data_IF_559711142168
#
_entry.id   IF_559711142168
#
_cell.length_a   1.000
_cell.length_b   1.000
_cell.length_c   1.000
_cell.angle_alpha   90.00
_cell.angle_beta   90.00
_cell.angle_gamma   90.00
#
_symmetry.space_group_name_H-M   'P 1'
#
loop_
_entity.id
_entity.type
_entity.pdbx_description
1 polymer ?
#
# COMPACT_ATOMS: atom_id res chain seq x y z
N UNK A 1 8.38 31.45 -18.16
CA UNK A 1 9.11 30.58 -18.41
C UNK A 1 8.10 29.88 -18.87
N UNK A 2 8.51 29.12 -20.61
CA UNK A 2 7.61 28.08 -21.22
C UNK A 2 7.24 26.86 -20.62
N UNK A 3 8.22 26.08 -19.76
CA UNK A 3 8.29 24.57 -19.44
C UNK A 3 7.63 24.47 -18.19
N UNK A 4 6.40 24.11 -18.14
CA UNK A 4 5.95 23.82 -16.65
C UNK A 4 6.47 23.36 -15.49
N UNK A 5 7.07 22.25 -16.24
CA UNK A 5 7.91 21.05 -15.44
C UNK A 5 9.32 21.44 -14.98
N UNK A 6 9.44 22.48 -15.14
CA UNK A 6 11.05 22.85 -15.50
C UNK A 6 11.66 22.84 -13.83
N UNK A 7 13.06 22.09 -13.54
CA UNK A 7 13.60 21.81 -12.37
C UNK A 7 12.89 20.79 -11.62
N UNK A 8 12.04 19.93 -12.12
CA UNK A 8 11.33 18.84 -11.11
C UNK A 8 11.93 18.05 -10.76
N UNK A 9 12.73 17.57 -11.66
CA UNK A 9 14.06 16.35 -11.07
C UNK A 9 15.31 16.91 -9.97
N UNK A 10 15.13 18.56 -10.00
CA UNK A 10 16.32 18.62 -8.41
C UNK A 10 15.48 18.92 -7.37
N UNK A 11 14.12 19.55 -7.87
CA UNK A 11 12.74 19.17 -6.86
C UNK A 11 12.85 17.83 -5.89
N UNK A 12 12.60 16.74 -6.78
CA UNK A 12 12.24 15.52 -6.70
C UNK A 12 13.63 14.80 -5.56
N UNK A 13 14.76 15.00 -6.05
CA UNK A 13 15.79 15.03 -5.38
C UNK A 13 16.09 15.63 -3.77
N UNK A 14 15.43 16.52 -3.69
CA UNK A 14 15.15 17.35 -3.07
C UNK A 14 14.45 17.14 -1.54
N UNK A 15 13.47 16.83 -1.92
CA UNK A 15 12.22 16.37 -1.31
C UNK A 15 12.46 14.73 -1.01
N UNK A 16 13.17 14.01 -1.77
CA UNK A 16 13.71 12.89 -1.25
C UNK A 16 14.48 12.82 -0.11
N UNK A 17 15.71 13.94 0.12
CA UNK A 17 16.58 14.22 0.86
C UNK A 17 16.01 14.89 2.29
N UNK A 18 15.36 15.36 2.06
CA UNK A 18 14.31 15.89 3.26
C UNK A 18 13.08 14.81 3.72
N UNK A 19 13.02 14.52 3.34
CA UNK A 19 12.21 13.24 3.64
C UNK A 19 12.45 12.14 4.03
N UNK A 20 13.71 11.21 3.72
CA UNK A 20 13.76 9.95 4.02
C UNK A 20 13.36 9.16 5.20
N UNK A 21 13.38 9.93 5.83
CA UNK A 21 13.38 9.44 7.69
C UNK A 21 11.85 9.43 7.36
N UNK A 22 11.07 9.95 6.97
CA UNK A 22 9.35 10.01 6.94
C UNK A 22 8.89 8.24 5.94
N UNK A 23 9.97 8.35 4.81
CA UNK A 23 9.63 7.46 3.84
C UNK A 23 10.29 6.10 4.31
N UNK A 24 11.10 5.83 5.68
CA UNK A 24 11.52 4.50 6.33
C UNK A 24 10.72 4.64 7.21
N UNK A 25 10.24 5.67 7.90
CA UNK A 25 9.10 5.11 8.73
C UNK A 25 7.93 4.21 8.63
N UNK A 26 7.46 4.85 6.99
CA UNK A 26 5.99 4.23 6.11
C UNK A 26 6.86 3.02 6.35
N UNK A 27 7.35 3.07 5.33
CA UNK A 27 8.10 1.22 5.03
C UNK A 27 8.29 0.79 6.37
N UNK A 28 9.10 1.04 7.21
CA UNK A 28 9.12 0.20 8.32
C UNK A 28 7.48 -0.29 8.91
N UNK A 29 6.81 1.00 9.13
CA UNK A 29 5.48 0.24 9.43
C UNK A 29 4.74 -0.50 8.83
N UNK A 30 4.99 -0.92 7.51
CA UNK A 30 4.37 -1.43 6.06
C UNK A 30 5.19 -3.04 6.88
N UNK A 31 6.10 -3.61 6.85
CA UNK A 31 7.27 -4.35 7.52
C UNK A 31 6.00 -4.83 8.50
N UNK A 32 6.37 -3.97 9.32
CA UNK A 32 5.79 -4.21 10.74
C UNK A 32 4.43 -4.77 10.86
N UNK A 33 3.80 -4.11 9.38
CA UNK A 33 2.19 -4.84 9.58
C UNK A 33 2.12 -6.12 8.65
N UNK A 34 2.96 -6.23 7.69
CA UNK A 34 3.48 -7.68 7.17
C UNK A 34 3.81 -8.74 7.92
N UNK A 35 4.78 -8.61 8.60
CA UNK A 35 5.02 -9.53 9.90
C UNK A 35 4.36 -9.71 10.61
N UNK A 36 3.02 -8.86 11.31
CA UNK A 36 2.13 -9.40 12.26
C UNK A 36 1.24 -10.12 11.75
N UNK A 37 1.39 -10.52 10.32
CA UNK A 37 0.27 -11.88 9.39
C UNK A 37 0.89 -12.67 9.57
N UNK A 38 2.35 -12.91 9.97
CA UNK A 38 2.84 -14.50 9.94
C UNK A 38 2.30 -15.40 11.48
N UNK A 39 2.02 -14.63 12.22
CA UNK A 39 1.79 -15.36 13.56
C UNK A 39 0.13 -15.83 13.47
N UNK A 40 -0.31 -15.16 12.54
CA UNK A 40 -2.10 -15.13 12.22
C UNK A 40 -2.64 -16.63 11.17
N UNK A 41 -1.42 -16.86 10.49
CA UNK A 41 -1.01 -17.65 9.56
C UNK A 41 -1.62 -19.40 10.29
N UNK A 42 -1.05 -19.59 11.48
CA UNK A 42 -0.58 -20.87 11.90
C UNK A 42 -2.23 -21.13 12.07
N UNK A 43 -2.89 -20.27 13.07
CA UNK A 43 -4.74 -20.34 13.57
C UNK A 43 -5.01 -20.48 12.18
N UNK A 44 -5.39 -19.92 11.23
CA UNK A 44 -5.90 -20.05 10.13
C UNK A 44 -5.87 -21.38 9.09
N UNK A 45 -4.59 -21.85 9.45
CA UNK A 45 -4.27 -23.55 9.47
C UNK A 45 -4.99 -24.79 9.75
N UNK A 46 -5.80 -24.26 11.22
CA UNK A 46 -7.07 -24.92 11.35
C UNK A 46 -7.91 -25.31 10.44
N UNK A 47 -8.54 -26.21 10.59
CA UNK A 47 -10.06 -27.08 9.41
C UNK A 47 -10.78 -26.11 10.16
N UNK A 48 -11.25 -26.18 11.60
CA UNK A 48 -12.52 -25.66 12.07
C UNK A 48 -12.96 -24.42 11.85
N UNK A 49 -11.22 -23.13 12.05
CA UNK A 49 -11.10 -21.55 11.49
C UNK A 49 -11.60 -21.65 10.23
N UNK A 50 -10.55 -22.60 9.70
CA UNK A 50 -11.03 -22.31 8.25
C UNK A 50 -12.29 -22.39 7.57
N UNK A 51 -13.42 -23.05 8.13
CA UNK A 51 -14.43 -23.35 7.72
C UNK A 51 -15.70 -22.26 8.42
N UNK A 52 -15.18 -21.37 9.37
CA UNK A 52 -16.03 -20.61 10.31
C UNK A 52 -15.68 -18.93 9.15
N UNK A 53 -14.46 -18.98 8.92
CA UNK A 53 -13.62 -17.73 8.28
C UNK A 53 -14.34 -18.04 6.45
N UNK A 54 -14.49 -19.62 5.95
CA UNK A 54 -15.33 -19.33 4.71
C UNK A 54 -16.78 -18.91 4.95
N UNK A 55 -17.62 -19.27 5.68
CA UNK A 55 -18.80 -18.65 6.14
C UNK A 55 -19.03 -17.43 6.60
N UNK A 56 -17.89 -16.88 6.86
CA UNK A 56 -17.98 -15.55 7.25
C UNK A 56 -17.60 -14.44 5.45
N UNK A 57 -16.77 -14.77 5.21
CA UNK A 57 -16.22 -14.23 4.10
C UNK A 57 -17.05 -14.61 2.71
N UNK A 58 -17.54 -15.68 2.35
CA UNK A 58 -17.92 -16.52 1.23
C UNK A 58 -19.84 -16.42 1.14
N UNK A 59 -19.74 -17.18 2.09
CA UNK A 59 -21.57 -16.80 2.40
C UNK A 59 -22.12 -15.91 3.10
N UNK A 60 -21.66 -14.56 3.82
CA UNK A 60 -22.40 -13.66 3.81
C UNK A 60 -22.76 -12.71 2.69
N UNK A 61 -23.06 -11.85 2.34
CA UNK A 61 -23.16 -10.72 1.30
C UNK A 61 -22.68 -9.62 1.77
N UNK A 62 -22.78 -9.23 2.86
CA UNK A 62 -21.84 -7.89 3.01
C UNK A 62 -20.67 -8.22 3.50
N UNK A 63 -19.68 -9.59 3.44
CA UNK A 63 -18.83 -9.27 3.95
C UNK A 63 -17.88 -9.68 2.05
N UNK A 64 -18.89 -10.30 0.85
CA UNK A 64 -18.62 -10.77 -0.33
C UNK A 64 -19.07 -8.95 -0.98
N UNK A 65 -19.36 -8.34 -0.32
CA UNK A 65 -19.39 -6.56 -0.84
C UNK A 65 -18.48 -5.90 -0.25
N UNK A 66 -17.85 -6.29 0.76
CA UNK A 66 -16.67 -5.66 1.35
C UNK A 66 -15.52 -5.91 1.34
N UNK A 67 -15.14 -7.45 0.85
CA UNK A 67 -14.13 -7.72 0.23
C UNK A 67 -13.40 -8.53 -0.72
N UNK A 68 -14.65 -8.13 -1.61
CA UNK A 68 -15.12 -9.12 -2.97
C UNK A 68 -15.23 -10.23 -3.02
N UNK A 69 -16.12 -11.00 -4.13
CA UNK A 69 -15.63 -12.46 -4.43
C UNK A 69 -14.40 -13.35 -4.70
N UNK A 70 -14.51 -14.59 -3.87
CA UNK A 70 -13.68 -15.73 -4.25
C UNK A 70 -13.80 -16.25 -5.32
N UNK A 71 -13.00 -16.91 -6.40
CA UNK A 71 -13.41 -18.03 -7.14
C UNK A 71 -13.54 -19.36 -6.42
N UNK A 72 -13.25 -18.98 -4.91
CA UNK A 72 -13.45 -20.64 -4.06
C UNK A 72 -14.98 -21.10 -4.08
N UNK A 73 -15.54 -22.01 -4.75
CA UNK A 73 -16.80 -22.71 -4.13
C UNK A 73 -17.06 -23.66 -3.02
N UNK A 74 -15.87 -24.22 -2.67
CA UNK A 74 -15.75 -25.41 -2.21
C UNK A 74 -15.36 -24.60 -0.55
N UNK A 75 -15.63 -25.05 0.69
CA UNK A 75 -15.07 -24.59 1.95
C UNK A 75 -13.76 -25.27 1.69
N UNK A 76 -13.36 -26.75 1.38
CA UNK A 76 -12.09 -27.59 1.90
C UNK A 76 -10.73 -27.09 1.46
N UNK A 77 -11.22 -26.10 -0.13
CA UNK A 77 -10.05 -25.40 -0.77
C UNK A 77 -10.05 -23.98 -0.27
N UNK A 78 -10.71 -23.41 0.80
CA UNK A 78 -10.35 -22.42 1.60
C UNK A 78 -9.59 -22.68 2.53
N UNK A 79 -8.27 -22.59 1.45
CA UNK A 79 -6.93 -22.05 2.89
C UNK A 79 -6.19 -21.17 3.26
N UNK A 80 -4.98 -20.88 3.79
CA UNK A 80 -4.56 -19.73 3.84
C UNK A 80 -4.11 -19.00 3.36
N UNK A 81 -3.70 -19.48 1.81
CA UNK A 81 -3.33 -18.53 0.82
C UNK A 81 -4.46 -17.48 0.46
N UNK A 82 -5.89 -18.03 0.08
CA UNK A 82 -6.77 -17.41 -0.36
C UNK A 82 -7.39 -16.41 0.59
N UNK A 83 -7.65 -17.12 2.04
CA UNK A 83 -8.17 -16.32 3.14
C UNK A 83 -6.97 -14.92 2.92
N UNK A 84 -5.92 -15.04 3.33
CA UNK A 84 -4.83 -14.01 3.14
C UNK A 84 -4.94 -13.11 1.93
N UNK A 85 -5.28 -13.53 0.49
CA UNK A 85 -5.27 -12.63 -0.72
C UNK A 85 -6.51 -11.99 -0.53
N UNK A 86 -7.98 -12.39 0.15
CA UNK A 86 -9.30 -12.26 -0.03
C UNK A 86 -9.46 -10.72 1.33
N UNK A 87 -8.85 -11.30 2.65
CA UNK A 87 -8.89 -10.18 3.70
C UNK A 87 -7.72 -9.16 3.35
N UNK A 88 -6.43 -9.85 3.50
CA UNK A 88 -5.62 -8.44 3.53
C UNK A 88 -5.16 -7.78 2.36
N UNK A 89 -6.27 -7.72 1.28
CA UNK A 89 -5.82 -7.23 -0.38
C UNK A 89 -6.70 -5.47 0.26
N UNK A 90 -7.96 -5.90 0.48
CA UNK A 90 -8.30 -4.07 1.13
C UNK A 90 -7.82 -4.20 2.20
N UNK A 91 -7.82 -4.41 3.24
CA UNK A 91 -6.68 -3.61 4.39
C UNK A 91 -5.09 -2.92 4.16
N UNK A 92 -4.61 -3.93 2.76
CA UNK A 92 -3.66 -3.06 2.32
C UNK A 92 -3.65 -2.15 1.76
N UNK A 93 -4.85 -2.26 0.59
CA UNK A 93 -5.56 -0.98 -0.26
C UNK A 93 -5.19 0.62 0.64
N UNK A 94 -6.25 -0.19 1.94
CA UNK A 94 -7.13 1.20 1.97
C UNK A 94 -5.56 1.81 3.07
N UNK A 95 -4.64 0.65 3.45
CA UNK A 95 -3.44 1.32 3.87
C UNK A 95 -2.94 2.61 2.87
N UNK A 96 -2.65 1.29 1.67
CA UNK A 96 -1.95 2.35 0.70
C UNK A 96 -2.46 3.74 0.28
N UNK A 97 -3.88 3.97 0.48
CA UNK A 97 -4.75 4.94 0.09
C UNK A 97 -5.03 5.85 1.72
N UNK A 98 -4.58 6.10 3.20
CA UNK A 98 -4.23 6.60 3.85
C UNK A 98 -2.97 7.02 4.09
N UNK A 99 -1.97 6.55 3.56
CA UNK A 99 -0.52 7.01 3.85
C UNK A 99 -0.41 7.63 2.43
N UNK A 100 -1.08 8.19 1.44
CA UNK A 100 -1.04 8.90 0.47
C UNK A 100 -2.15 10.16 0.58
N UNK A 101 -3.30 9.79 1.25
CA UNK A 101 -4.31 10.89 1.70
C UNK A 101 -2.76 11.74 2.89
N UNK A 102 -2.24 11.35 3.90
CA UNK A 102 -1.73 11.84 4.78
C UNK A 102 -0.62 12.23 4.10
N UNK A 103 0.18 12.00 3.16
CA UNK A 103 1.74 12.01 2.56
C UNK A 103 0.73 13.59 1.63
N UNK A 104 0.20 13.42 0.84
CA UNK A 104 -0.48 14.34 0.06
C UNK A 104 -0.87 15.94 0.88
N UNK A 105 -1.37 15.56 1.39
CA UNK A 105 -2.18 16.48 2.39
C UNK A 105 -0.83 17.54 2.92
N UNK A 106 0.05 16.87 3.49
CA UNK A 106 1.27 17.24 4.44
C UNK A 106 2.30 17.98 3.38
N UNK A 107 2.26 17.63 2.30
CA UNK A 107 2.84 17.94 1.39
C UNK A 107 2.72 19.02 0.15
N UNK A 108 1.07 19.25 0.25
CA UNK A 108 1.05 20.49 -0.40
C UNK A 108 0.41 21.52 0.37
N UNK A 109 -0.61 21.19 1.13
CA UNK A 109 -1.52 22.52 2.17
C UNK A 109 -1.02 22.83 2.97
N UNK A 110 -0.19 22.22 3.92
CA UNK A 110 1.05 22.32 4.71
C UNK A 110 2.12 23.57 4.87
N UNK A 111 2.60 22.94 3.31
CA UNK A 111 3.62 23.89 2.78
C UNK A 111 3.11 24.81 1.85
N UNK A 112 1.87 25.49 1.82
CA UNK A 112 1.46 26.43 1.06
C UNK A 112 1.13 27.42 2.30
N UNK A 113 0.84 26.99 3.46
CA UNK A 113 -0.05 27.52 5.12
C UNK A 113 1.40 27.74 5.62
N UNK A 114 2.62 27.13 5.37
CA UNK A 114 4.03 27.39 5.89
C UNK A 114 4.48 28.39 4.75
N UNK A 115 4.32 29.07 3.97
CA UNK A 115 5.06 29.51 3.10
C UNK A 115 6.09 29.30 1.95
N UNK A 116 6.16 27.79 2.30
CA UNK A 116 7.52 27.66 1.13
C UNK A 116 7.01 27.12 0.57
N UNK A 117 6.02 27.55 -0.23
CA UNK A 117 5.34 26.86 -1.66
C UNK A 117 5.79 28.48 -2.32
N UNK A 118 5.97 29.20 -1.57
CA UNK A 118 6.07 30.99 -2.15
C UNK A 118 7.63 30.54 -2.40
N UNK A 119 8.23 30.32 -1.19
CA UNK A 119 9.70 30.64 -1.28
C UNK A 119 10.36 30.02 -2.06
N UNK A 120 9.36 28.76 -2.60
CA UNK A 120 10.08 28.07 -3.99
C UNK A 120 9.76 28.70 -5.16
N UNK A 121 8.59 29.26 -5.03
CA UNK A 121 8.64 29.70 -6.62
C UNK A 121 8.87 30.99 -7.10
N UNK A 122 10.12 31.99 -5.95
CA UNK A 122 11.19 32.76 -6.24
C UNK A 122 12.53 32.29 -6.96
N UNK A 123 12.55 31.17 -7.16
CA UNK A 123 13.46 30.11 -8.10
C UNK A 123 12.95 30.21 -9.34
N UNK A 124 13.60 30.01 -10.05
CA UNK A 124 13.42 29.15 -11.93
C UNK A 124 12.88 27.87 -11.58
N UNK A 125 11.46 27.50 -10.88
CA UNK A 125 11.13 26.72 -11.42
C UNK A 125 9.99 26.76 -11.97
N UNK A 126 9.37 25.48 -11.97
CA UNK A 126 8.01 25.33 -13.31
C UNK A 126 7.16 25.66 -12.29
N UNK A 127 5.91 25.90 -12.72
CA UNK A 127 4.72 26.34 -12.24
C UNK A 127 4.18 24.40 -11.52
N UNK A 128 4.01 23.64 -12.20
CA UNK A 128 3.88 21.98 -11.45
C UNK A 128 4.89 21.46 -11.28
N UNK A 129 6.29 22.08 -11.25
CA UNK A 129 7.29 21.28 -10.76
C UNK A 129 7.09 20.85 -9.36
N UNK A 130 6.52 21.45 -8.32
CA UNK A 130 6.50 20.68 -7.11
C UNK A 130 5.48 19.37 -6.56
N UNK A 131 4.57 19.84 -7.62
CA UNK A 131 3.34 18.96 -7.83
C UNK A 131 3.47 17.64 -8.30
N UNK A 132 4.32 17.80 -9.22
CA UNK A 132 5.18 16.78 -9.94
C UNK A 132 5.86 15.98 -9.15
N UNK A 133 6.76 16.95 -8.59
CA UNK A 133 7.70 15.98 -7.76
C UNK A 133 7.27 15.13 -6.78
N UNK A 134 6.06 15.68 -5.74
CA UNK A 134 5.43 15.00 -4.78
C UNK A 134 5.05 13.95 -5.67
N UNK A 135 4.20 14.00 -6.55
CA UNK A 135 3.49 12.59 -7.40
C UNK A 135 4.74 11.69 -7.65
N UNK A 136 5.79 12.24 -8.05
CA UNK A 136 6.98 10.99 -8.58
C UNK A 136 7.36 10.14 -7.20
N UNK A 137 7.76 11.17 -6.12
CA UNK A 137 8.01 10.98 -4.74
C UNK A 137 7.04 9.71 -4.14
N UNK A 138 5.95 9.81 -4.06
CA UNK A 138 4.61 8.75 -3.42
C UNK A 138 4.62 7.57 -4.40
N UNK A 139 4.93 7.95 -5.57
CA UNK A 139 4.70 6.69 -6.47
C UNK A 139 5.82 5.68 -6.48
N UNK A 140 7.40 6.48 -6.09
CA UNK A 140 8.19 5.62 -5.90
C UNK A 140 7.71 5.01 -4.09
N UNK A 141 8.05 5.78 -3.45
CA UNK A 141 7.06 5.09 -2.38
C UNK A 141 6.34 3.69 -2.40
N UNK A 142 5.23 3.80 -2.97
CA UNK A 142 3.97 3.09 -3.44
C UNK A 142 5.47 1.81 -4.20
N UNK A 143 5.63 2.07 -4.62
CA UNK A 143 6.44 1.16 -5.60
C UNK A 143 7.63 0.21 -5.01
N UNK A 144 8.19 0.76 -3.99
CA UNK A 144 9.36 0.43 -2.98
C UNK A 144 8.49 -0.36 -1.90
N UNK A 145 7.31 0.17 -1.66
CA UNK A 145 6.46 -1.06 -0.58
C UNK A 145 6.19 -2.16 -1.62
N UNK A 146 5.43 -2.24 -2.68
CA UNK A 146 4.65 -3.02 -3.16
C UNK A 146 5.71 -4.10 -3.52
N UNK A 147 6.71 -3.52 -4.10
CA UNK A 147 7.75 -4.98 -3.83
C UNK A 147 8.70 -5.18 -3.09
N UNK A 148 8.35 -4.50 -2.04
CA UNK A 148 8.62 -4.95 -0.44
C UNK A 148 7.63 -6.37 -0.06
N UNK A 149 6.65 -5.96 0.15
CA UNK A 149 5.22 -6.84 0.19
C UNK A 149 5.13 -8.06 -0.74
N UNK A 150 5.78 -8.06 -1.49
CA UNK A 150 5.90 -8.99 -2.37
C UNK A 150 6.64 -10.20 -1.91
N UNK A 151 7.69 -9.23 -2.12
CA UNK A 151 9.30 -10.13 -1.37
C UNK A 151 9.17 -10.86 0.18
N UNK A 152 7.86 -10.07 0.70
CA UNK A 152 7.64 -10.33 2.58
C UNK A 152 6.93 -11.95 2.00
N UNK A 153 6.13 -11.43 1.28
CA UNK A 153 4.90 -12.85 1.12
C UNK A 153 5.30 -13.74 0.39
N UNK A 154 6.52 -13.91 -0.73
CA UNK A 154 7.20 -14.78 -0.91
C UNK A 154 8.43 -15.30 -0.34
N UNK A 155 8.53 -14.72 0.73
CA UNK A 155 9.34 -15.25 1.65
C UNK A 155 9.27 -16.20 2.89
N UNK A 156 7.36 -16.04 2.98
CA UNK A 156 6.76 -16.79 3.87
C UNK A 156 6.61 -18.02 3.25
N UNK A 157 6.57 -18.46 1.35
CA UNK A 157 6.35 -19.88 1.10
C UNK A 157 4.95 -20.21 1.35
N UNK A 158 4.04 -19.27 1.38
CA UNK A 158 2.37 -19.87 1.25
C UNK A 158 2.15 -20.36 0.06
N UNK A 159 1.57 -21.61 0.23
CA UNK A 159 0.59 -21.87 -1.08
C UNK A 159 -0.61 -21.09 -1.69
N UNK A 160 -0.27 -20.67 -2.80
CA UNK A 160 -1.23 -20.19 -3.39
C UNK A 160 -2.11 -20.75 -3.95
N UNK A 161 -3.01 -20.24 -4.90
CA UNK A 161 -4.34 -21.06 -5.76
C UNK A 161 -3.74 -21.72 -6.50
N UNK A 162 -2.47 -22.18 -6.90
CA UNK A 162 -1.95 -23.16 -7.67
C UNK A 162 -2.28 -24.51 -8.00
N UNK A 163 -3.21 -24.90 -6.50
CA UNK A 163 -3.70 -26.35 -6.56
C UNK A 163 -5.34 -26.52 -6.46
N UNK A 164 -5.65 -24.87 -7.21
CA UNK A 164 -6.79 -25.10 -7.09
C UNK A 164 -7.50 -25.17 -9.14
N UNK A 165 -6.49 -25.57 -9.61
CA UNK A 165 -6.52 -25.76 -11.55
C UNK A 165 -6.16 -27.18 -11.22
N UNK A 166 -6.37 -28.05 -11.40
CA UNK A 166 -6.14 -29.30 -11.01
C UNK A 166 -7.70 -30.18 -10.50
#
# INVERSE_FOLDING_TARGET
>A
MKQPLYNTGVLFKTLIKRDWLKLVFWILGLLAFAASGAGKMEVASNPTTASTLYTMFVKNPAMVGLFGPTPINNPTNYSLGPIFGQTMTLITGLTFAIISIIYVVNRSRKEEDDGITELFRSYSIGKLANTTALVMELLLLHLIMAVLLALSIEAQNVAGLNHLEK
#
